data_IF_434321514287
#
_entry.id   IF_434321514287
#
_cell.length_a   1.000
_cell.length_b   1.000
_cell.length_c   1.000
_cell.angle_alpha   90.00
_cell.angle_beta   90.00
_cell.angle_gamma   90.00
#
_symmetry.space_group_name_H-M   'P 1'
#
loop_
_entity.id
_entity.type
_entity.pdbx_description
1 polymer ?
#
# COMPACT_ATOMS: atom_id res chain seq x y z
N UNK A 1 14.48 19.00 -0.50
CA UNK A 1 13.30 19.22 -1.63
C UNK A 1 14.33 20.16 -2.42
N UNK A 2 13.30 20.54 -3.86
CA UNK A 2 14.08 21.43 -4.81
C UNK A 2 13.07 22.86 -5.09
N UNK A 3 13.39 23.89 -4.54
CA UNK A 3 12.03 24.86 -5.25
C UNK A 3 13.21 25.65 -6.66
N UNK A 4 12.21 25.49 -7.74
CA UNK A 4 12.68 26.20 -8.91
C UNK A 4 11.57 27.70 -8.57
N UNK A 5 13.00 28.85 -8.76
CA UNK A 5 11.59 29.91 -8.74
C UNK A 5 11.86 30.55 -10.47
N UNK A 6 11.09 31.09 -10.60
CA UNK A 6 10.62 31.67 -12.18
C UNK A 6 11.91 32.57 -12.52
N UNK A 7 12.17 32.44 -13.89
CA UNK A 7 12.77 33.02 -14.65
C UNK A 7 12.84 34.88 -14.42
N UNK A 8 11.98 35.56 -14.08
CA UNK A 8 11.68 36.99 -13.43
C UNK A 8 11.75 36.90 -11.62
N UNK A 9 12.07 36.28 -11.01
CA UNK A 9 12.31 36.16 -9.42
C UNK A 9 12.80 37.30 -9.28
N UNK A 10 12.36 37.71 -8.80
CA UNK A 10 13.37 39.37 -7.90
C UNK A 10 14.22 38.32 -6.45
N UNK A 11 14.98 39.29 -6.37
CA UNK A 11 15.97 39.00 -5.45
C UNK A 11 15.08 38.66 -3.77
N UNK A 12 14.32 39.71 -3.99
CA UNK A 12 13.40 40.17 -2.85
C UNK A 12 12.51 38.69 -2.68
N UNK A 13 12.03 38.03 -3.73
CA UNK A 13 10.84 36.84 -3.47
C UNK A 13 11.64 35.37 -3.34
N UNK A 14 13.05 35.92 -3.34
CA UNK A 14 14.28 34.73 -3.47
C UNK A 14 14.45 34.31 -2.01
N UNK A 15 14.62 35.52 -1.49
CA UNK A 15 15.03 36.01 0.39
C UNK A 15 13.55 35.40 0.72
N UNK A 16 12.28 35.98 0.50
CA UNK A 16 11.50 35.48 1.31
C UNK A 16 11.34 34.14 1.30
N UNK A 17 11.22 33.38 0.46
CA UNK A 17 11.45 31.81 0.36
C UNK A 17 12.13 31.30 1.22
N UNK A 18 13.58 32.02 0.97
CA UNK A 18 14.81 31.65 2.26
C UNK A 18 14.22 31.48 3.32
N UNK A 19 13.80 33.16 3.76
CA UNK A 19 13.27 32.76 5.09
C UNK A 19 12.38 31.80 5.63
N UNK A 20 10.81 31.75 4.61
CA UNK A 20 10.06 30.80 5.25
C UNK A 20 10.53 29.41 5.40
N UNK A 21 11.43 29.07 4.45
CA UNK A 21 12.39 27.63 4.49
C UNK A 21 12.83 27.46 5.89
N UNK A 22 13.64 28.97 6.31
CA UNK A 22 14.37 28.80 7.54
C UNK A 22 13.59 29.08 9.24
N UNK A 23 12.21 29.04 9.57
CA UNK A 23 11.29 29.61 9.73
C UNK A 23 10.85 28.31 10.30
N UNK A 24 10.38 27.73 9.19
CA UNK A 24 10.15 25.96 8.91
C UNK A 24 11.23 25.18 9.94
N UNK A 25 11.97 25.85 10.32
CA UNK A 25 13.42 24.75 10.64
C UNK A 25 14.09 24.53 9.76
N UNK A 26 14.18 24.06 8.89
CA UNK A 26 14.99 23.58 7.86
C UNK A 26 15.97 24.61 7.24
N UNK A 27 17.47 24.26 6.17
CA UNK A 27 18.29 24.90 5.77
C UNK A 27 17.72 25.06 3.98
N UNK A 28 18.01 26.34 3.89
CA UNK A 28 17.99 26.64 2.67
C UNK A 28 19.59 26.68 1.80
N UNK A 29 19.32 26.22 0.58
CA UNK A 29 20.90 26.15 0.08
C UNK A 29 20.28 27.20 -1.55
N UNK A 30 20.12 28.88 -1.84
CA UNK A 30 20.38 29.06 -2.65
C UNK A 30 21.26 28.93 -3.59
N UNK A 31 20.62 28.30 -4.89
CA UNK A 31 21.80 27.96 -5.97
C UNK A 31 21.40 29.01 -7.37
N UNK A 32 22.10 30.46 -7.32
CA UNK A 32 21.98 31.28 -8.60
C UNK A 32 22.40 30.40 -10.09
N UNK A 33 21.17 29.92 -10.93
CA UNK A 33 21.80 29.71 -12.60
C UNK A 33 21.53 30.77 -13.01
N UNK A 34 22.17 30.46 -14.16
CA UNK A 34 22.33 31.39 -15.69
C UNK A 34 20.86 31.50 -16.23
N UNK A 35 19.56 31.17 -15.84
CA UNK A 35 18.44 31.19 -16.52
C UNK A 35 17.74 31.42 -15.33
N UNK A 36 17.41 30.41 -13.99
CA UNK A 36 16.94 30.56 -12.96
C UNK A 36 17.40 30.45 -11.94
N UNK A 37 16.86 30.43 -10.60
CA UNK A 37 17.27 30.69 -9.12
C UNK A 37 16.92 29.06 -8.70
N UNK A 38 17.37 28.17 -8.04
CA UNK A 38 17.03 27.14 -7.56
C UNK A 38 17.28 27.14 -5.93
N UNK A 39 16.24 26.81 -5.28
CA UNK A 39 16.60 26.48 -3.47
C UNK A 39 16.84 24.89 -3.44
N UNK A 40 18.15 24.37 -3.03
CA UNK A 40 17.78 23.55 -2.01
C UNK A 40 17.50 23.20 -0.92
N UNK A 41 16.26 22.61 -0.41
CA UNK A 41 15.76 22.41 1.19
C UNK A 41 16.67 21.21 1.76
N UNK A 42 17.17 21.24 2.79
CA UNK A 42 17.52 19.92 3.81
C UNK A 42 17.61 20.13 4.96
N UNK A 43 17.88 18.78 6.06
CA UNK A 43 17.80 19.08 7.63
C UNK A 43 16.23 18.67 7.64
N UNK A 44 15.12 18.48 6.52
CA UNK A 44 14.03 17.53 7.01
C UNK A 44 14.04 16.41 7.40
N UNK A 45 13.68 15.61 8.38
CA UNK A 45 13.55 14.26 9.04
C UNK A 45 12.46 13.38 7.90
N UNK A 46 11.94 14.44 7.40
CA UNK A 46 10.59 13.33 6.35
C UNK A 46 10.29 14.41 5.04
N UNK A 47 9.16 13.71 4.23
CA UNK A 47 8.87 14.61 3.12
C UNK A 47 8.38 16.22 3.46
N UNK A 48 8.69 16.91 3.10
CA UNK A 48 8.41 18.39 3.08
C UNK A 48 6.99 18.34 2.57
N UNK A 49 6.26 19.08 2.53
CA UNK A 49 4.68 19.08 2.05
C UNK A 49 5.07 20.31 0.93
N UNK A 50 5.16 19.96 -0.44
CA UNK A 50 5.10 21.41 -1.71
C UNK A 50 4.23 22.30 -1.69
N UNK A 51 2.99 22.30 -1.15
CA UNK A 51 1.71 23.38 -1.09
C UNK A 51 2.06 24.35 -0.37
N UNK A 52 3.21 24.22 0.35
CA UNK A 52 3.84 25.43 1.34
C UNK A 52 4.71 26.25 1.09
N UNK A 53 4.88 26.02 -0.26
CA UNK A 53 5.81 26.54 -1.04
C UNK A 53 5.65 27.34 -2.50
N UNK A 54 4.77 26.30 -3.35
CA UNK A 54 3.92 26.57 -4.57
C UNK A 54 3.16 27.48 -4.81
N UNK A 55 2.86 28.08 -3.76
CA UNK A 55 1.73 29.59 -3.87
C UNK A 55 2.97 30.81 -3.57
N UNK A 56 4.04 30.64 -3.33
CA UNK A 56 5.01 31.96 -2.52
C UNK A 56 5.13 32.80 -3.97
N UNK A 57 5.34 33.62 -4.21
CA UNK A 57 5.44 34.84 -5.45
C UNK A 57 7.16 34.34 -5.35
N UNK A 58 7.08 34.67 -6.55
CA UNK A 58 8.57 33.92 -7.43
C UNK A 58 8.30 32.55 -7.16
N UNK A 59 7.79 31.95 -6.74
CA UNK A 59 8.11 30.09 -7.08
C UNK A 59 7.28 29.76 -8.60
N UNK A 60 8.16 28.72 -9.29
CA UNK A 60 7.32 28.27 -10.20
C UNK A 60 7.06 26.70 -10.20
N UNK A 61 8.00 26.03 -9.16
CA UNK A 61 7.78 24.54 -9.21
C UNK A 61 8.51 24.14 -7.69
N UNK A 62 7.70 23.51 -6.99
CA UNK A 62 8.76 22.76 -5.93
C UNK A 62 8.41 21.28 -6.17
N UNK A 63 9.95 20.77 -6.22
CA UNK A 63 10.24 19.25 -6.70
C UNK A 63 10.57 18.81 -5.42
N UNK A 64 9.61 17.65 -5.17
CA UNK A 64 10.13 16.82 -3.68
C UNK A 64 11.37 15.91 -4.42
N UNK A 65 12.22 16.00 -3.79
CA UNK A 65 13.79 15.55 -3.94
C UNK A 65 13.80 13.99 -3.12
N UNK A 66 12.96 13.71 -2.11
CA UNK A 66 12.65 12.53 -1.67
C UNK A 66 11.69 11.92 -2.02
N UNK A 67 11.56 10.53 -1.79
CA UNK A 67 10.22 9.91 -1.94
C UNK A 67 9.05 9.80 -0.40
N UNK A 68 7.98 9.80 -0.78
CA UNK A 68 7.05 10.46 0.36
C UNK A 68 6.72 9.00 1.17
N UNK A 69 7.36 8.42 1.03
CA UNK A 69 7.52 6.72 1.47
C UNK A 69 8.84 6.36 2.25
N UNK A 70 9.51 6.04 2.85
CA UNK A 70 10.51 5.65 3.86
C UNK A 70 10.43 4.44 4.36
N UNK A 71 9.84 3.72 5.02
CA UNK A 71 9.72 2.43 5.54
C UNK A 71 9.58 1.24 4.13
N UNK A 72 9.08 1.29 3.24
CA UNK A 72 8.68 0.64 2.19
C UNK A 72 10.14 0.96 0.79
N UNK A 73 10.84 1.52 1.17
CA UNK A 73 11.61 1.89 -0.01
C UNK A 73 13.23 1.58 0.11
N UNK A 74 14.22 0.80 -0.85
CA UNK A 74 14.79 0.34 -1.02
C UNK A 74 16.29 0.99 -0.43
N UNK A 75 16.53 2.07 -0.45
CA UNK A 75 16.88 3.12 0.23
C UNK A 75 17.09 2.81 2.09
N UNK A 76 15.89 2.43 2.45
CA UNK A 76 16.32 2.10 4.13
C UNK A 76 16.18 0.87 3.84
N UNK A 77 15.37 -0.21 3.66
CA UNK A 77 15.45 -1.60 3.42
C UNK A 77 16.44 -1.98 2.00
N UNK A 78 17.50 -2.35 1.98
CA UNK A 78 18.46 -2.79 0.71
C UNK A 78 17.51 -4.43 0.53
N UNK A 79 17.39 -5.08 2.02
CA UNK A 79 17.57 -6.30 1.79
C UNK A 79 15.53 -6.56 1.19
N UNK A 80 15.63 -7.46 0.57
CA UNK A 80 14.50 -8.10 0.12
C UNK A 80 13.34 -8.66 1.31
N UNK A 81 12.10 -7.93 1.32
CA UNK A 81 11.32 -8.45 2.54
C UNK A 81 10.75 -9.82 1.95
N UNK A 82 10.82 -11.32 3.18
CA UNK A 82 10.22 -12.29 2.54
C UNK A 82 9.48 -12.52 3.96
N UNK A 83 7.89 -12.57 3.60
CA UNK A 83 6.92 -12.85 4.44
C UNK A 83 7.07 -14.38 4.22
N UNK A 84 6.37 -14.66 5.80
CA UNK A 84 6.64 -16.37 6.06
C UNK A 84 4.91 -16.38 6.64
N UNK A 85 4.65 -17.05 5.87
CA UNK A 85 3.00 -17.68 6.36
C UNK A 85 2.92 -19.10 6.46
N UNK A 86 3.29 -19.41 8.20
CA UNK A 86 3.63 -20.72 8.33
C UNK A 86 4.98 -21.47 8.05
N UNK A 87 4.50 -22.47 6.93
CA UNK A 87 5.61 -23.18 6.45
C UNK A 87 5.84 -22.67 5.14
N UNK A 88 5.08 -21.32 4.29
CA UNK A 88 5.04 -21.04 3.40
C UNK A 88 5.94 -19.41 3.24
N UNK A 89 6.45 -19.01 1.92
CA UNK A 89 6.91 -17.97 1.96
C UNK A 89 6.57 -16.85 1.21
N UNK A 90 6.45 -16.16 0.81
CA UNK A 90 6.36 -15.10 -0.68
C UNK A 90 7.11 -14.01 -0.75
N UNK A 91 7.99 -13.79 -1.85
CA UNK A 91 9.36 -13.00 -1.87
C UNK A 91 10.28 -13.84 -1.58
N UNK A 92 10.34 -14.63 -1.33
CA UNK A 92 12.00 -16.02 -1.06
C UNK A 92 12.78 -16.54 -2.15
N UNK A 93 12.71 -17.45 -2.16
CA UNK A 93 13.71 -18.55 -4.01
C UNK A 93 12.31 -18.65 -4.39
N UNK A 94 11.14 -19.28 -4.17
CA UNK A 94 10.21 -20.24 -4.37
C UNK A 94 9.14 -19.66 -5.18
N UNK A 95 8.55 -19.32 -6.54
CA UNK A 95 7.48 -18.40 -6.48
C UNK A 95 6.16 -18.83 -5.96
N UNK A 96 5.58 -18.12 -5.11
CA UNK A 96 4.40 -17.98 -4.84
C UNK A 96 2.91 -17.80 -5.31
N UNK A 97 2.53 -19.04 -5.34
CA UNK A 97 0.88 -19.06 -6.12
C UNK A 97 -0.10 -19.24 -5.06
N UNK A 98 -0.82 -18.33 -5.46
CA UNK A 98 -2.42 -18.15 -4.64
C UNK A 98 -3.73 -18.09 -5.37
N UNK A 99 -4.39 -19.28 -5.70
CA UNK A 99 -4.98 -19.67 -6.21
C UNK A 99 -6.54 -20.44 -5.67
N UNK A 100 -7.60 -20.04 -6.06
CA UNK A 100 -8.88 -20.00 -5.51
C UNK A 100 -10.70 -19.82 -6.31
N UNK A 101 -11.60 -19.71 -5.75
CA UNK A 101 -12.42 -19.02 -6.68
C UNK A 101 -12.23 -17.79 -6.09
N UNK A 102 -13.10 -16.96 -6.71
CA UNK A 102 -13.57 -15.54 -6.71
C UNK A 102 -14.41 -15.61 -5.27
N UNK A 103 -15.86 -16.23 -5.22
CA UNK A 103 -16.64 -16.29 -3.99
C UNK A 103 -16.13 -17.68 -3.63
N UNK A 104 -16.71 -18.18 -2.49
CA UNK A 104 -17.05 -19.02 -1.92
C UNK A 104 -18.48 -19.55 -1.96
N UNK A 105 -19.35 -20.41 -2.59
CA UNK A 105 -20.25 -20.87 -2.88
C UNK A 105 -21.08 -21.91 -2.13
N UNK A 106 -20.38 -22.47 -2.11
CA UNK A 106 -19.91 -24.03 -1.13
C UNK A 106 -19.04 -24.53 -0.83
N UNK A 107 -19.63 -25.57 0.51
CA UNK A 107 -18.31 -26.28 0.89
C UNK A 107 -18.21 -27.54 -0.34
N UNK A 108 -19.10 -27.83 -0.85
CA UNK A 108 -18.51 -28.78 -1.67
C UNK A 108 -17.57 -27.98 -3.05
N UNK A 109 -17.59 -27.19 -3.26
CA UNK A 109 -16.90 -26.43 -4.49
C UNK A 109 -15.70 -26.08 -3.60
N UNK A 110 -15.32 -25.26 -2.74
CA UNK A 110 -14.76 -24.83 -1.99
C UNK A 110 -13.69 -26.09 -1.82
N UNK A 111 -13.90 -27.04 -1.10
CA UNK A 111 -12.89 -28.54 -1.14
C UNK A 111 -12.47 -28.72 -2.69
N UNK A 112 -13.66 -29.32 -3.83
CA UNK A 112 -13.06 -29.50 -4.90
C UNK A 112 -11.83 -28.72 -5.56
N UNK A 113 -11.80 -27.61 -5.31
CA UNK A 113 -11.19 -26.65 -6.02
C UNK A 113 -9.52 -26.46 -4.83
N UNK A 114 -9.80 -26.63 -3.19
CA UNK A 114 -8.65 -26.88 -2.76
C UNK A 114 -8.27 -28.14 -2.85
N UNK A 115 -8.50 -29.64 -3.10
CA UNK A 115 -8.06 -30.40 -3.33
C UNK A 115 -7.23 -30.44 -5.07
N UNK A 116 -7.55 -29.82 -6.03
CA UNK A 116 -6.85 -29.30 -7.09
C UNK A 116 -5.93 -28.23 -7.34
N UNK A 117 -6.23 -27.66 -6.01
CA UNK A 117 -4.94 -26.37 -5.62
C UNK A 117 -3.60 -26.92 -5.02
N UNK A 118 -4.04 -27.97 -3.60
CA UNK A 118 -3.00 -28.66 -2.88
C UNK A 118 -2.45 -29.46 -4.18
N UNK A 119 -3.14 -30.57 -5.33
CA UNK A 119 -2.52 -31.57 -6.08
C UNK A 119 -1.43 -30.94 -7.07
N UNK A 120 -1.73 -29.37 -7.11
CA UNK A 120 -0.62 -28.53 -7.98
C UNK A 120 0.65 -28.20 -6.98
N UNK A 121 0.83 -28.19 -6.16
CA UNK A 121 1.37 -28.29 -5.32
C UNK A 121 1.55 -26.56 -4.48
N UNK A 122 0.33 -25.73 -5.11
CA UNK A 122 0.47 -24.57 -4.90
C UNK A 122 0.20 -24.42 -2.99
N UNK A 123 0.37 -23.97 -2.27
CA UNK A 123 0.47 -23.54 -1.12
C UNK A 123 -0.44 -22.16 0.03
N UNK A 124 -1.24 -21.74 -1.18
CA UNK A 124 -1.82 -20.70 -0.86
C UNK A 124 -3.18 -20.82 -1.13
N UNK A 125 -4.37 -20.60 -0.63
CA UNK A 125 -5.46 -20.75 -0.94
C UNK A 125 -6.26 -19.36 -1.42
N UNK A 126 -6.76 -19.08 -2.06
CA UNK A 126 -7.93 -17.77 -1.62
C UNK A 126 -9.32 -17.96 -1.64
N UNK A 127 -10.11 -17.08 -1.75
CA UNK A 127 -11.64 -17.07 -1.26
C UNK A 127 -12.31 -16.09 -0.82
N UNK A 128 -12.94 -15.38 -1.50
CA UNK A 128 -13.81 -14.35 -0.78
C UNK A 128 -15.27 -14.59 0.01
N UNK A 129 -15.16 -14.55 1.21
CA UNK A 129 -16.42 -15.34 2.15
C UNK A 129 -17.82 -13.78 1.73
N UNK A 130 -17.21 -12.76 1.53
CA UNK A 130 -18.14 -10.96 1.28
C UNK A 130 -17.82 -10.42 0.01
N UNK A 131 -18.73 -10.32 -0.62
CA UNK A 131 -18.55 -9.52 -2.31
C UNK A 131 -19.41 -8.04 -2.06
N UNK A 132 -18.53 -7.30 -2.20
CA UNK A 132 -19.32 -5.88 -2.13
C UNK A 132 -19.97 -6.06 -3.63
N UNK A 133 -20.90 -5.79 -3.81
CA UNK A 133 -22.25 -5.60 -4.87
C UNK A 133 -22.91 -4.61 -4.51
N UNK A 134 -23.14 -4.11 -5.77
CA UNK A 134 -24.17 -2.58 -6.06
C UNK A 134 -25.30 -3.05 -6.40
N UNK A 135 -25.99 -4.45 -6.31
CA UNK A 135 -27.23 -4.53 -5.99
C UNK A 135 -27.45 -5.52 -5.31
N UNK A 136 -28.49 -5.25 -3.98
CA UNK A 136 -29.07 -6.34 -3.02
C UNK A 136 -29.23 -7.64 -3.61
N UNK A 137 -29.65 -7.92 -4.83
CA UNK A 137 -30.21 -9.18 -5.48
C UNK A 137 -28.71 -10.06 -5.56
N UNK A 138 -27.69 -9.44 -5.72
CA UNK A 138 -26.45 -10.19 -6.37
C UNK A 138 -26.34 -11.62 -4.61
N UNK A 139 -25.51 -12.33 -4.78
CA UNK A 139 -24.94 -12.81 -4.28
C UNK A 139 -23.93 -12.16 -3.54
N UNK A 140 -23.66 -11.63 -2.34
CA UNK A 140 -23.02 -11.00 -1.16
C UNK A 140 -22.25 -12.23 -0.46
N UNK A 141 -21.97 -13.14 -1.26
CA UNK A 141 -20.89 -14.48 -0.11
C UNK A 141 -21.44 -15.04 1.09
N UNK A 142 -21.09 -15.64 1.38
CA UNK A 142 -21.35 -16.79 2.25
C UNK A 142 -21.20 -15.86 3.82
N UNK A 143 -20.39 -14.82 3.84
CA UNK A 143 -20.21 -14.21 5.23
C UNK A 143 -19.29 -14.58 6.11
N UNK A 144 -19.36 -15.43 7.53
CA UNK A 144 -19.09 -16.13 8.34
C UNK A 144 -18.93 -17.64 8.26
N UNK A 145 -20.00 -18.06 7.09
CA UNK A 145 -20.11 -19.20 7.14
C UNK A 145 -19.28 -19.50 6.19
N UNK A 146 -18.97 -18.75 5.10
CA UNK A 146 -17.66 -18.28 3.88
C UNK A 146 -16.34 -18.83 4.89
N UNK A 147 -15.95 -18.18 5.63
CA UNK A 147 -15.05 -18.21 6.85
C UNK A 147 -14.64 -19.31 7.60
N UNK A 148 -15.86 -19.90 7.96
CA UNK A 148 -15.51 -21.18 8.59
C UNK A 148 -15.57 -22.45 7.27
N UNK A 149 -16.06 -22.28 6.04
CA UNK A 149 -15.66 -23.11 5.16
C UNK A 149 -14.23 -22.72 4.62
N UNK A 150 -13.64 -21.74 4.61
CA UNK A 150 -11.94 -21.20 3.95
C UNK A 150 -11.24 -21.99 5.53
N UNK A 151 -11.26 -22.08 6.65
CA UNK A 151 -10.45 -22.75 8.35
C UNK A 151 -10.87 -24.22 7.74
N UNK A 152 -12.13 -24.65 7.48
CA UNK A 152 -11.74 -26.06 7.09
C UNK A 152 -11.18 -26.70 6.18
N UNK A 153 -11.20 -25.91 4.91
CA UNK A 153 -9.91 -26.50 3.96
C UNK A 153 -8.31 -25.66 4.53
N UNK A 154 -8.17 -25.04 5.39
CA UNK A 154 -7.05 -24.95 5.65
C UNK A 154 -6.47 -26.41 6.71
N UNK A 155 -7.54 -26.65 7.53
CA UNK A 155 -7.09 -28.06 8.07
C UNK A 155 -7.15 -29.24 7.36
N UNK A 156 -7.92 -29.22 6.47
CA UNK A 156 -8.00 -30.63 5.59
C UNK A 156 -6.98 -30.79 5.02
N UNK A 157 -6.12 -29.56 3.81
CA UNK A 157 -5.34 -29.51 2.74
C UNK A 157 -4.24 -29.07 3.10
N UNK A 158 -4.23 -28.06 4.47
CA UNK A 158 -2.64 -27.37 5.07
C UNK A 158 -2.54 -26.33 4.02
N UNK A 159 -3.54 -25.77 3.04
CA UNK A 159 -3.44 -24.36 2.27
C UNK A 159 -3.45 -23.34 3.03
N UNK A 160 -2.51 -22.33 3.21
CA UNK A 160 -2.65 -20.49 3.87
C UNK A 160 -3.84 -19.87 3.11
N UNK A 161 -5.25 -19.66 3.94
CA UNK A 161 -5.85 -18.77 3.53
C UNK A 161 -5.81 -17.41 3.51
N UNK A 162 -6.30 -16.83 2.22
CA UNK A 162 -6.11 -15.61 1.54
C UNK A 162 -7.88 -15.50 1.31
N UNK A 163 -8.22 -13.82 1.98
CA UNK A 163 -9.56 -13.69 1.96
C UNK A 163 -9.44 -12.20 2.20
N UNK A 164 -10.21 -11.35 1.84
CA UNK A 164 -10.95 -10.07 1.58
C UNK A 164 -11.34 -9.73 3.08
N UNK A 165 -10.94 -8.22 3.61
CA UNK A 165 -11.32 -7.65 4.66
C UNK A 165 -12.55 -6.36 3.75
N UNK A 166 -13.70 -6.16 3.98
CA UNK A 166 -13.89 -4.69 3.66
C UNK A 166 -14.24 -3.99 4.60
N UNK A 167 -14.10 -4.19 5.99
CA UNK A 167 -14.11 -3.46 6.83
C UNK A 167 -13.44 -3.50 8.04
N UNK A 168 -13.47 -2.61 9.01
CA UNK A 168 -12.57 -3.08 10.07
C UNK A 168 -13.24 -4.48 10.92
N UNK A 169 -14.84 -4.86 11.19
CA UNK A 169 -15.14 -5.99 11.72
C UNK A 169 -14.54 -7.02 10.52
N UNK A 170 -14.76 -6.68 9.53
CA UNK A 170 -14.32 -7.91 8.51
C UNK A 170 -12.57 -8.42 9.00
N UNK A 171 -11.41 -7.34 9.19
CA UNK A 171 -10.26 -7.71 10.04
C UNK A 171 -9.79 -8.53 11.24
N UNK A 172 -11.08 -8.46 11.75
CA UNK A 172 -11.47 -9.52 13.07
C UNK A 172 -11.40 -11.08 12.69
N UNK A 173 -12.34 -11.03 11.88
CA UNK A 173 -13.12 -12.24 11.31
C UNK A 173 -11.99 -12.90 10.56
N UNK A 174 -11.05 -12.12 9.68
CA UNK A 174 -10.28 -12.54 8.38
C UNK A 174 -8.59 -13.12 9.63
N UNK A 175 -8.37 -12.32 10.52
CA UNK A 175 -7.89 -12.68 11.73
C UNK A 175 -8.11 -14.08 12.53
N UNK A 176 -9.40 -14.71 12.93
CA UNK A 176 -9.56 -15.49 13.59
C UNK A 176 -9.99 -16.65 12.34
N UNK A 177 -10.26 -16.39 10.86
CA UNK A 177 -10.05 -17.42 10.36
C UNK A 177 -9.47 -18.12 9.27
N UNK A 178 -8.40 -16.99 8.40
CA UNK A 178 -7.59 -16.36 7.69
C UNK A 178 -6.04 -16.61 7.92
N UNK A 179 -5.15 -16.47 7.43
CA UNK A 179 -3.78 -16.44 7.67
C UNK A 179 -2.95 -15.06 6.95
N UNK A 180 -3.93 -14.78 5.90
CA UNK A 180 -3.51 -13.48 5.48
C UNK A 180 -4.69 -12.72 5.03
N UNK A 181 -4.58 -11.02 5.08
CA UNK A 181 -6.01 -10.11 5.02
C UNK A 181 -5.71 -9.59 3.75
N UNK A 182 -6.17 -9.61 2.78
CA UNK A 182 -6.02 -9.37 1.67
C UNK A 182 -7.42 -7.98 1.77
N UNK A 183 -6.71 -6.51 1.23
CA UNK A 183 -7.46 -5.43 0.96
C UNK A 183 -7.46 -5.29 -0.58
N UNK A 184 -8.37 -4.86 -0.49
CA UNK A 184 -9.01 -4.91 -2.22
C UNK A 184 -9.24 -3.58 -2.83
N UNK A 185 -8.89 -3.66 -4.25
CA UNK A 185 -8.31 -2.68 -4.55
C UNK A 185 -9.33 -1.27 -4.34
N UNK A 186 -10.76 -1.64 -4.14
CA UNK A 186 -11.32 -0.51 -3.90
C UNK A 186 -11.18 0.22 -2.54
N UNK A 187 -10.43 -0.31 -1.64
CA UNK A 187 -10.64 -0.20 -0.38
C UNK A 187 -8.42 0.54 -0.42
N UNK A 188 -7.82 0.56 -1.05
CA UNK A 188 -6.48 0.43 -1.54
C UNK A 188 -5.55 1.78 -0.74
N UNK A 189 -7.07 3.13 -0.81
CA UNK A 189 -6.94 4.15 0.15
C UNK A 189 -7.83 4.82 1.40
N UNK A 190 -8.37 3.03 1.90
CA UNK A 190 -9.46 3.23 2.78
C UNK A 190 -8.60 3.75 4.31
N UNK A 191 -7.72 4.72 4.42
CA UNK A 191 -7.13 4.82 5.43
C UNK A 191 -7.43 4.11 6.81
N UNK A 192 -8.98 4.29 7.34
CA UNK A 192 -9.27 3.57 8.17
C UNK A 192 -9.76 2.06 8.73
N UNK A 193 -9.22 1.47 7.63
CA UNK A 193 -9.45 0.34 7.38
C UNK A 193 -7.81 -0.66 7.32
#
# INVERSE_FOLDING_TARGET
MLIVMKIDATEREVANVVSVIEELGFKAHPMPGAQRTAIGITGNQGAVDTTRFENLPGVAEAIRVSKPYKLITLDLRPEKTVVRVGDATIGGEELAIIAGPCAIESRTQAFAIAEAVRRSGARFFRGGAFKPRTSPYAFQGLGEEGMKILAEVREAYGLKIVTEALDEAGVDLVEKYGDMIQIGARNMQNFSL
#
